data_IF_347783433774
#
_entry.id   IF_347783433774
#
_cell.length_a   1.000
_cell.length_b   1.000
_cell.length_c   1.000
_cell.angle_alpha   90.00
_cell.angle_beta   90.00
_cell.angle_gamma   90.00
#
_symmetry.space_group_name_H-M   'P 1'
#
loop_
_entity.id
_entity.type
_entity.pdbx_description
1 polymer ?
#
# COMPACT_ATOMS: atom_id res chain seq x y z
N UNK A 1 61.43 16.81 -18.56
CA UNK A 1 60.43 16.98 -17.11
C UNK A 1 59.06 16.32 -16.72
N UNK A 2 59.21 16.58 -15.44
CA UNK A 2 58.42 14.98 -14.97
C UNK A 2 56.83 14.97 -15.03
N UNK A 3 56.34 13.88 -15.14
CA UNK A 3 55.06 13.67 -15.67
C UNK A 3 54.05 13.90 -14.23
N UNK A 4 53.05 14.67 -14.35
CA UNK A 4 52.28 15.18 -13.16
C UNK A 4 50.72 14.53 -13.50
N UNK A 5 50.17 13.26 -13.80
CA UNK A 5 48.87 13.16 -14.07
C UNK A 5 48.24 12.93 -12.37
N UNK A 6 47.78 13.95 -12.32
CA UNK A 6 46.76 14.02 -10.68
C UNK A 6 45.42 13.22 -11.04
N UNK A 7 45.49 11.95 -10.57
CA UNK A 7 44.26 11.41 -10.86
C UNK A 7 42.89 11.82 -9.64
N UNK A 8 41.87 12.94 -10.16
CA UNK A 8 40.79 13.39 -9.18
C UNK A 8 40.22 11.95 -8.82
N UNK A 9 39.86 11.46 -7.80
CA UNK A 9 39.23 10.00 -7.16
C UNK A 9 38.18 11.12 -6.94
N UNK A 10 36.98 11.08 -7.54
CA UNK A 10 35.47 11.64 -7.46
C UNK A 10 34.70 10.58 -6.90
N UNK A 11 34.76 10.78 -5.49
CA UNK A 11 34.26 9.19 -4.26
C UNK A 11 32.90 10.17 -5.27
N UNK A 12 32.01 9.36 -6.21
CA UNK A 12 30.24 9.29 -6.10
C UNK A 12 29.75 8.71 -4.96
N UNK A 13 29.29 9.40 -3.92
CA UNK A 13 28.60 8.82 -2.64
C UNK A 13 27.27 8.95 -3.45
N UNK A 14 26.58 7.66 -3.82
CA UNK A 14 25.42 7.88 -4.68
C UNK A 14 24.18 8.08 -3.48
N UNK A 15 23.30 8.86 -3.20
CA UNK A 15 22.19 9.00 -2.60
C UNK A 15 21.77 7.56 -2.35
N UNK A 16 21.64 6.93 -1.29
CA UNK A 16 21.16 6.11 -0.84
C UNK A 16 19.46 6.35 -0.90
N UNK A 17 18.64 6.00 -2.28
CA UNK A 17 17.70 6.12 -2.43
C UNK A 17 16.65 5.06 -1.69
N UNK A 18 16.62 5.45 -0.64
CA UNK A 18 15.43 4.30 0.21
C UNK A 18 14.07 4.33 -0.34
N UNK A 19 14.16 3.59 -0.95
CA UNK A 19 12.44 3.59 -1.75
C UNK A 19 11.79 2.40 -0.52
N UNK A 20 11.15 3.49 -0.11
CA UNK A 20 10.38 1.80 0.63
C UNK A 20 9.10 1.74 -0.02
N UNK A 21 9.30 0.44 -0.96
CA UNK A 21 8.57 -0.18 -1.46
C UNK A 21 7.85 -0.53 -0.99
N UNK A 22 6.24 -0.54 -1.14
CA UNK A 22 4.83 -1.78 -0.66
C UNK A 22 5.37 -2.62 -0.48
N UNK A 23 4.79 -3.45 0.81
CA UNK A 23 5.31 -4.94 1.02
C UNK A 23 4.03 -5.91 1.76
N UNK A 24 4.43 -7.00 1.88
CA UNK A 24 3.05 -7.76 2.40
C UNK A 24 3.84 -7.57 4.13
N UNK A 25 3.06 -7.81 5.04
CA UNK A 25 2.72 -7.53 6.41
C UNK A 25 2.45 -8.54 6.46
N UNK A 26 2.73 -9.51 7.59
CA UNK A 26 2.65 -10.77 8.60
C UNK A 26 3.23 -10.30 9.60
N UNK A 27 1.99 -10.61 10.88
CA UNK A 27 2.48 -10.58 12.02
C UNK A 27 1.85 -11.90 12.66
N UNK A 28 2.53 -13.05 13.20
CA UNK A 28 1.81 -14.00 13.63
C UNK A 28 1.59 -13.85 15.13
N UNK A 29 2.38 -13.27 16.06
CA UNK A 29 1.72 -13.40 17.45
C UNK A 29 0.22 -11.99 17.20
N UNK A 30 0.14 -11.67 16.43
CA UNK A 30 -1.20 -10.69 16.31
C UNK A 30 -2.14 -11.72 15.65
N UNK A 31 -1.72 -12.27 14.67
CA UNK A 31 -2.58 -13.77 13.69
C UNK A 31 -2.69 -12.39 12.66
N UNK A 32 -2.29 -11.10 12.23
CA UNK A 32 -2.89 -9.59 11.36
C UNK A 32 -1.67 -10.23 9.91
N UNK A 33 -1.99 -9.79 9.22
CA UNK A 33 -1.85 -10.03 7.19
C UNK A 33 -2.38 -8.91 7.26
N UNK A 34 -1.48 -8.56 5.81
CA UNK A 34 -1.80 -7.53 4.74
C UNK A 34 -0.97 -6.94 3.78
N UNK A 35 -1.12 -5.58 3.71
CA UNK A 35 -0.11 -4.37 3.08
C UNK A 35 0.12 -3.46 3.60
N UNK A 36 1.02 -2.90 3.22
CA UNK A 36 1.43 -1.54 4.12
C UNK A 36 2.62 -0.66 3.02
N UNK A 37 2.14 0.70 3.25
CA UNK A 37 3.12 1.54 2.25
C UNK A 37 3.05 1.53 0.87
N UNK A 38 1.56 0.95 0.47
CA UNK A 38 0.81 1.16 -0.88
C UNK A 38 0.84 2.61 -1.82
N UNK A 39 0.61 3.82 -0.67
CA UNK A 39 1.14 4.71 -1.48
C UNK A 39 2.29 6.16 -1.15
N UNK A 40 3.03 5.88 -1.60
CA UNK A 40 4.16 7.07 -1.40
C UNK A 40 3.53 8.22 -1.80
N UNK A 41 4.40 8.78 -0.86
CA UNK A 41 4.58 11.00 -0.05
C UNK A 41 3.09 10.86 0.13
N UNK A 42 2.03 9.98 0.99
CA UNK A 42 1.04 10.40 1.10
C UNK A 42 1.25 11.71 3.00
N UNK A 43 1.08 12.15 3.15
CA UNK A 43 1.10 13.74 4.06
C UNK A 43 2.54 14.82 3.72
N UNK A 44 3.28 14.91 2.68
CA UNK A 44 4.34 15.13 2.08
C UNK A 44 4.24 16.38 0.73
N UNK A 45 2.58 16.37 0.98
CA UNK A 45 1.89 17.50 -0.07
C UNK A 45 0.44 18.17 0.71
N UNK A 46 0.67 19.87 1.07
CA UNK A 46 -0.59 20.45 2.01
C UNK A 46 -1.97 20.29 1.49
N UNK A 47 -2.19 19.76 0.81
CA UNK A 47 -3.79 18.75 0.77
C UNK A 47 -4.04 17.80 0.51
N UNK A 48 -3.22 16.77 1.19
CA UNK A 48 -3.48 15.33 1.56
C UNK A 48 -4.19 15.31 2.93
N UNK A 49 -5.31 15.07 3.27
CA UNK A 49 -5.91 13.99 4.29
C UNK A 49 -5.25 13.21 4.45
N UNK A 50 -4.59 12.33 6.01
CA UNK A 50 -5.24 10.85 6.36
C UNK A 50 -6.06 10.47 7.12
N UNK A 51 -6.97 9.19 6.99
CA UNK A 51 -7.70 8.60 7.80
C UNK A 51 -7.47 7.27 7.73
N UNK A 52 -7.91 6.62 8.97
CA UNK A 52 -8.17 5.20 9.54
C UNK A 52 -8.77 4.84 9.96
N UNK A 53 -9.31 3.50 10.31
CA UNK A 53 -10.06 2.89 10.99
C UNK A 53 -10.39 1.64 10.25
N UNK A 54 -11.21 0.58 11.24
CA UNK A 54 -11.79 -0.39 10.96
C UNK A 54 -12.86 -0.47 10.00
N UNK A 55 -12.93 -1.23 9.05
CA UNK A 55 -13.96 -0.93 8.01
C UNK A 55 -14.17 -2.50 7.34
N UNK A 56 -15.35 -2.70 7.04
CA UNK A 56 -15.73 -4.07 6.29
C UNK A 56 -15.67 -4.14 5.03
N UNK A 57 -14.87 -5.05 4.52
CA UNK A 57 -14.78 -5.41 3.14
C UNK A 57 -16.23 -5.51 2.18
N UNK A 58 -16.76 -5.13 1.18
CA UNK A 58 -18.17 -5.44 0.70
C UNK A 58 -18.35 -5.60 -0.67
N UNK A 59 -17.15 -5.91 -1.15
CA UNK A 59 -16.72 -5.76 -2.83
C UNK A 59 -15.57 -5.39 -3.06
N UNK A 60 -15.08 -5.71 -4.14
CA UNK A 60 -14.13 -6.13 -5.47
C UNK A 60 -14.31 -5.31 -6.59
N UNK A 61 -13.25 -4.58 -7.10
CA UNK A 61 -13.13 -4.19 -8.59
C UNK A 61 -11.64 -5.12 -8.87
N UNK A 62 -11.76 -6.54 -9.98
CA UNK A 62 -10.35 -7.05 -10.48
C UNK A 62 -9.96 -6.12 -11.44
N UNK A 63 -8.56 -5.94 -11.13
CA UNK A 63 -7.81 -5.97 -12.64
C UNK A 63 -8.46 -6.64 -14.00
N UNK A 64 -7.90 -6.05 -15.12
CA UNK A 64 -9.12 -6.68 -16.28
C UNK A 64 -8.64 -8.05 -16.87
N UNK A 65 -6.99 -8.78 -16.23
CA UNK A 65 -6.54 -9.90 -16.36
C UNK A 65 -6.80 -10.74 -14.48
N UNK A 66 -7.77 -10.04 -13.82
CA UNK A 66 -7.79 -10.15 -12.20
C UNK A 66 -6.93 -10.94 -11.37
N UNK A 67 -5.73 -10.51 -12.14
CA UNK A 67 -4.30 -10.92 -11.10
C UNK A 67 -4.13 -10.13 -10.05
N UNK A 68 -5.13 -9.07 -9.42
CA UNK A 68 -4.99 -8.37 -8.26
C UNK A 68 -6.27 -7.56 -8.63
N UNK A 69 -6.53 -6.66 -7.35
CA UNK A 69 -7.94 -6.06 -6.96
C UNK A 69 -6.94 -4.53 -6.76
N UNK A 70 -8.02 -3.80 -7.95
CA UNK A 70 -8.13 -2.53 -7.99
C UNK A 70 -8.90 -1.76 -7.11
N UNK A 71 -9.93 -1.80 -7.17
CA UNK A 71 -10.62 -0.92 -6.20
C UNK A 71 -11.25 -1.98 -4.73
N UNK A 72 -11.68 -1.50 -3.89
CA UNK A 72 -12.04 -2.46 -2.63
C UNK A 72 -13.17 -1.30 -2.04
N UNK A 73 -14.03 -1.85 -2.11
CA UNK A 73 -15.11 -1.54 -1.65
C UNK A 73 -15.43 -1.48 0.36
N UNK A 74 -15.57 -0.68 0.63
CA UNK A 74 -15.50 -0.32 2.45
C UNK A 74 -16.42 0.28 3.05
N UNK A 75 -16.88 -0.40 4.23
CA UNK A 75 -18.26 0.19 4.56
C UNK A 75 -17.77 0.40 6.16
N UNK A 76 -18.04 1.63 6.65
CA UNK A 76 -17.45 1.73 7.95
C UNK A 76 -18.71 1.40 9.01
N UNK A 77 -18.39 1.68 10.39
CA UNK A 77 -19.01 1.68 11.30
C UNK A 77 -20.31 2.63 11.80
N UNK A 78 -20.16 3.52 10.93
CA UNK A 78 -20.88 4.86 10.52
C UNK A 78 -22.00 4.85 8.84
N UNK A 79 -21.53 3.40 8.70
CA UNK A 79 -22.47 3.33 7.73
C UNK A 79 -21.96 3.66 6.07
N UNK A 80 -21.36 4.64 6.25
CA UNK A 80 -20.79 5.22 5.32
C UNK A 80 -20.19 4.63 4.15
N UNK A 81 -20.27 4.34 2.65
CA UNK A 81 -19.57 3.66 1.61
C UNK A 81 -18.59 3.79 1.61
N UNK A 82 -16.85 3.42 0.66
CA UNK A 82 -15.99 4.32 0.35
C UNK A 82 -15.36 3.33 -0.55
N UNK A 83 -14.76 3.49 -1.96
CA UNK A 83 -14.39 2.91 -3.16
C UNK A 83 -12.96 3.60 -2.95
N UNK A 84 -12.14 3.00 -2.50
CA UNK A 84 -10.78 2.62 -2.56
C UNK A 84 -9.89 2.17 -3.32
N UNK A 85 -8.67 2.90 -4.46
CA UNK A 85 -8.03 2.29 -5.37
C UNK A 85 -7.03 1.56 -4.53
N UNK A 86 -6.05 0.49 -4.91
CA UNK A 86 -5.38 -0.46 -3.70
C UNK A 86 -3.74 0.12 -4.28
N UNK A 87 -3.28 0.18 -5.30
CA UNK A 87 -2.13 0.96 -6.02
C UNK A 87 -1.70 -0.57 -5.68
N UNK A 88 -2.30 -1.57 -5.86
CA UNK A 88 -1.19 -3.08 -5.80
C UNK A 88 -0.91 -3.74 -7.09
N UNK A 89 -1.24 -2.85 -7.68
CA UNK A 89 -0.72 -2.85 -9.60
C UNK A 89 0.91 -2.25 -9.30
N UNK A 90 1.18 -1.88 -8.39
CA UNK A 90 2.63 -1.40 -7.50
C UNK A 90 3.77 -2.32 -7.52
N UNK A 91 2.67 -3.32 -7.03
CA UNK A 91 3.75 -3.77 -6.02
C UNK A 91 4.29 -5.75 -7.59
N UNK A 92 5.39 -5.63 -7.12
CA UNK A 92 5.69 -7.44 -7.60
C UNK A 92 4.77 -7.95 -8.01
N UNK A 93 5.16 -8.97 -9.03
CA UNK A 93 3.87 -9.77 -9.92
C UNK A 93 3.41 -11.05 -8.71
N UNK A 94 4.51 -11.24 -7.80
CA UNK A 94 4.23 -12.52 -7.25
C UNK A 94 3.20 -11.87 -5.74
N UNK A 95 3.89 -10.37 -5.68
CA UNK A 95 2.58 -9.90 -4.26
C UNK A 95 1.42 -9.72 -4.84
N UNK A 96 1.25 -9.26 -6.22
CA UNK A 96 0.23 -9.01 -6.89
C UNK A 96 -1.15 -10.01 -6.48
N UNK A 97 -0.49 -11.31 -7.26
CA UNK A 97 -1.35 -12.62 -7.10
C UNK A 97 -2.15 -12.62 -5.60
N UNK A 98 -0.90 -12.16 -4.57
CA UNK A 98 -1.03 -12.82 -2.83
C UNK A 98 -2.29 -12.04 -2.60
N UNK A 99 -2.96 -10.82 -3.68
CA UNK A 99 -3.46 -9.42 -3.03
C UNK A 99 -5.15 -10.04 -2.84
N UNK A 100 -5.52 -11.22 -4.11
CA UNK A 100 -7.02 -11.84 -4.20
C UNK A 100 -7.12 -12.80 -3.21
N UNK A 101 -6.32 -13.30 -2.70
CA UNK A 101 -5.97 -14.48 -1.96
C UNK A 101 -6.15 -14.13 -0.56
N UNK A 102 -5.75 -12.75 0.03
CA UNK A 102 -5.55 -12.32 1.42
C UNK A 102 -6.65 -12.20 1.81
N UNK A 103 -7.27 -11.52 1.11
CA UNK A 103 -9.04 -9.95 1.03
C UNK A 103 -10.16 -11.50 0.67
N UNK A 104 -11.30 -10.89 1.26
CA UNK A 104 -12.11 -11.91 0.93
C UNK A 104 -13.22 -10.41 1.30
N UNK A 105 -14.39 -11.00 0.61
CA UNK A 105 -15.95 -9.75 1.49
C UNK A 105 -16.45 -10.43 2.58
N UNK A 106 -16.71 -9.69 3.52
CA UNK A 106 -17.49 -9.53 4.81
C UNK A 106 -15.98 -9.39 6.12
N UNK A 107 -14.73 -9.47 5.20
CA UNK A 107 -13.53 -9.87 6.00
C UNK A 107 -13.67 -8.07 6.69
N UNK A 108 -13.08 -7.87 8.01
CA UNK A 108 -13.20 -6.22 8.91
C UNK A 108 -11.51 -6.23 8.68
N UNK A 109 -11.15 -5.07 8.16
CA UNK A 109 -10.32 -5.20 7.94
C UNK A 109 -9.54 -3.38 8.81
N UNK A 110 -8.63 -3.27 9.54
CA UNK A 110 -7.92 -1.56 9.31
C UNK A 110 -7.20 -1.39 7.63
N UNK A 111 -7.81 -0.24 7.65
CA UNK A 111 -7.35 0.46 6.27
C UNK A 111 -6.91 1.80 6.86
N UNK A 112 -6.21 2.53 6.15
CA UNK A 112 -5.11 3.13 6.31
C UNK A 112 -5.33 4.19 4.74
N UNK A 113 -5.73 5.23 4.95
CA UNK A 113 -5.92 5.54 3.30
C UNK A 113 -5.48 7.41 3.22
N UNK A 114 -5.40 7.52 2.30
CA UNK A 114 -5.45 9.19 1.68
C UNK A 114 -6.71 9.93 1.27
N UNK A 115 -6.86 11.20 1.29
CA UNK A 115 -8.23 11.95 0.51
C UNK A 115 -7.60 13.19 0.05
N UNK A 116 -6.86 13.41 -1.48
CA UNK A 116 -6.08 14.42 -1.88
C UNK A 116 -6.92 15.34 -2.69
N UNK A 117 -6.54 16.66 -2.59
CA UNK A 117 -6.68 17.79 -3.59
C UNK A 117 -8.31 17.83 -3.07
N UNK A 118 -8.95 19.10 -3.59
CA UNK A 118 -10.62 19.11 -3.71
C UNK A 118 -11.54 18.26 -4.24
N UNK A 119 -11.15 17.35 -5.17
CA UNK A 119 -12.27 16.42 -5.51
C UNK A 119 -12.00 15.35 -4.51
N UNK A 120 -11.44 15.22 -3.07
CA UNK A 120 -11.23 13.94 -2.45
C UNK A 120 -10.79 12.88 -2.87
N UNK A 121 -9.62 13.07 -4.17
CA UNK A 121 -9.06 11.27 -4.32
C UNK A 121 -8.73 10.51 -3.49
N UNK A 122 -9.05 9.48 -3.52
CA UNK A 122 -8.73 8.30 -2.27
C UNK A 122 -7.69 7.55 -2.96
N UNK A 123 -6.77 7.39 -1.87
CA UNK A 123 -5.30 5.95 -1.95
C UNK A 123 -5.66 5.55 -1.14
N UNK A 124 -5.46 4.17 -1.53
CA UNK A 124 -4.57 3.79 0.05
C UNK A 124 -3.49 3.00 0.89
N UNK A 125 -3.19 3.10 1.69
CA UNK A 125 -1.68 3.02 2.23
C UNK A 125 -1.49 2.02 2.96
N UNK A 126 -2.57 1.40 3.82
CA UNK A 126 -2.17 0.48 4.24
C UNK A 126 -3.84 -0.19 4.68
N UNK A 127 -3.55 -1.71 4.41
CA UNK A 127 -4.74 -2.17 4.43
C UNK A 127 -4.09 -3.87 5.03
N UNK A 128 -4.80 -4.26 6.71
CA UNK A 128 -4.70 -5.15 7.56
C UNK A 128 -5.88 -5.83 8.29
N UNK A 129 -5.31 -7.33 8.02
CA UNK A 129 -6.82 -7.99 8.58
C UNK A 129 -6.12 -8.95 9.52
N UNK A 130 -6.79 -9.22 10.38
CA UNK A 130 -6.71 -10.62 11.38
C UNK A 130 -6.66 -11.83 10.44
N UNK A 131 -5.85 -12.75 10.53
CA UNK A 131 -6.09 -14.43 9.45
C UNK A 131 -6.32 -15.45 10.95
N UNK A 132 -7.03 -16.29 10.30
CA UNK A 132 -7.01 -17.70 11.30
C UNK A 132 -6.21 -18.43 10.91
N UNK A 133 -5.49 -18.82 12.00
CA UNK A 133 -4.63 -19.93 11.37
C UNK A 133 -5.08 -21.38 11.82
N UNK A 134 -6.98 -20.93 12.02
CA UNK A 134 -6.87 -22.89 12.65
C UNK A 134 -7.33 -23.31 11.30
N UNK A 135 -6.47 -24.55 11.41
CA UNK A 135 -6.62 -25.38 10.10
C UNK A 135 -7.82 -26.28 10.89
#
# INVERSE_FOLDING_TARGET
MKFNKLLLIIAISAPSLSMASADLFVNEMTNTAGFKGLSENVGKSDNCMISEGVMTITGFQYSQSGRYIELIKFKSGGGNTLIIPTNFSKLSTILQSKTVDIFKEGDVAYVKFSSCGSGGYLSLIDILKPFNTSS
#
